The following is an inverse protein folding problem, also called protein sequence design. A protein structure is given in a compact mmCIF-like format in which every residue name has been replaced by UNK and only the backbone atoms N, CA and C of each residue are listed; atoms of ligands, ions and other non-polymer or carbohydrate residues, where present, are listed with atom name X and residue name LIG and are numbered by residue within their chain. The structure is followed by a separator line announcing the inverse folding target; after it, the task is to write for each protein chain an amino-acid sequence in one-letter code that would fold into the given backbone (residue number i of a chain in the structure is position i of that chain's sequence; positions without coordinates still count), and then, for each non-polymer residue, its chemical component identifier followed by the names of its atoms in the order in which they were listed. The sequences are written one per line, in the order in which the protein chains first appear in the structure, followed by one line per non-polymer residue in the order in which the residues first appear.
data_IF_541616972164
#
_entry.id   IF_541616972164
#
_cell.length_a   1.000
_cell.length_b   1.000
_cell.length_c   1.000
_cell.angle_alpha   90.00
_cell.angle_beta   90.00
_cell.angle_gamma   90.00
#
_symmetry.space_group_name_H-M   'P 1'
#
loop_
_entity.id
_entity.type
_entity.pdbx_description
1 polymer ?
#
# COMPACT_ATOMS: atom_id res chain seq x y z
N UNK A 1 11.80 1.43 9.86
CA UNK A 1 9.70 1.83 9.74
C UNK A 1 9.94 3.62 9.22
N UNK A 2 8.92 3.76 8.15
CA UNK A 2 8.50 5.09 8.27
C UNK A 2 7.32 5.61 7.84
N UNK A 3 6.78 6.52 8.25
CA UNK A 3 5.49 7.05 7.88
C UNK A 3 4.40 6.43 9.32
N UNK A 4 3.87 7.28 9.79
CA UNK A 4 2.53 6.87 10.38
C UNK A 4 1.49 6.23 9.56
N UNK A 5 -0.20 5.73 10.02
CA UNK A 5 -1.09 5.52 9.21
C UNK A 5 -1.55 6.33 8.42
N UNK A 6 -1.40 8.03 9.03
CA UNK A 6 -2.41 8.71 8.34
C UNK A 6 -1.87 9.24 7.27
N UNK A 7 0.02 8.95 7.44
CA UNK A 7 0.88 9.55 6.48
C UNK A 7 0.86 8.23 5.10
N UNK A 8 0.55 7.01 5.69
CA UNK A 8 0.41 6.20 4.96
C UNK A 8 -0.63 6.38 3.86
N UNK A 9 -1.87 6.34 4.04
CA UNK A 9 -2.96 6.85 3.61
C UNK A 9 -2.96 8.10 2.51
N UNK A 10 -2.61 8.39 2.88
CA UNK A 10 -1.90 9.80 2.05
C UNK A 10 -1.27 9.73 1.06
N UNK A 11 0.16 8.95 1.04
CA UNK A 11 0.74 8.70 -0.07
C UNK A 11 0.09 7.27 -0.77
N UNK A 12 -0.69 6.27 -0.02
CA UNK A 12 -1.51 5.57 -0.63
C UNK A 12 -2.48 5.41 -1.59
N UNK A 13 -3.22 6.44 -1.84
CA UNK A 13 -4.31 7.26 -2.12
C UNK A 13 -3.68 7.86 -3.86
N UNK A 14 -2.63 8.93 -3.18
CA UNK A 14 -1.80 9.32 -4.12
C UNK A 14 -1.55 8.57 -5.02
N UNK A 15 -0.37 7.34 -4.94
CA UNK A 15 -0.24 6.07 -5.19
C UNK A 15 -0.57 5.08 -6.06
N UNK A 16 -2.23 4.70 -6.06
CA UNK A 16 -3.26 4.57 -6.66
C UNK A 16 -3.58 5.08 -7.75
N UNK A 17 -3.89 6.59 -7.60
CA UNK A 17 -3.77 7.17 -8.66
C UNK A 17 -2.72 7.22 -10.17
N UNK A 18 -1.89 7.46 -9.29
CA UNK A 18 -0.20 7.33 -10.57
C UNK A 18 -0.64 6.14 -11.25
N UNK A 19 -0.56 5.13 -10.77
CA UNK A 19 -0.06 3.74 -11.07
C UNK A 19 -1.22 3.00 -11.46
N UNK A 20 -2.85 3.44 -11.49
CA UNK A 20 -4.00 2.71 -11.99
C UNK A 20 -3.95 2.13 -13.50
N UNK A 21 -3.44 2.75 -14.22
CA UNK A 21 -3.44 2.39 -15.91
C UNK A 21 -2.04 1.25 -16.30
N UNK A 22 -1.09 1.48 -15.40
CA UNK A 22 0.22 0.03 -15.11
C UNK A 22 -0.99 -0.82 -15.11
N UNK A 23 -0.15 -2.07 -16.07
CA UNK A 23 -1.09 -3.42 -16.56
C UNK A 23 0.16 -4.16 -16.80
N UNK A 24 1.52 -3.77 -17.15
CA UNK A 24 2.47 -4.99 -17.50
C UNK A 24 3.63 -4.99 -16.22
N UNK A 25 3.57 -4.35 -15.29
CA UNK A 25 3.99 -5.21 -13.96
C UNK A 25 3.03 -5.23 -12.65
N UNK A 26 3.71 -6.04 -11.90
CA UNK A 26 3.15 -5.85 -10.46
C UNK A 26 3.51 -5.01 -9.21
N UNK A 27 2.77 -4.48 -8.64
CA UNK A 27 2.68 -3.19 -8.07
C UNK A 27 2.69 -3.62 -6.53
N UNK A 28 3.70 -3.62 -5.57
CA UNK A 28 3.55 -3.78 -4.13
C UNK A 28 4.05 -3.30 -3.61
N UNK A 29 3.23 -3.23 -2.16
CA UNK A 29 4.10 -1.97 -0.87
C UNK A 29 4.10 -2.93 -0.11
N UNK A 30 5.29 -2.60 1.09
CA UNK A 30 5.34 -3.01 2.40
C UNK A 30 5.26 -2.39 3.13
N UNK A 31 4.29 -2.00 3.94
CA UNK A 31 4.37 -0.99 5.06
C UNK A 31 4.61 -1.58 6.13
N UNK A 32 5.14 -0.63 7.36
CA UNK A 32 5.30 -0.78 8.90
C UNK A 32 3.73 -1.76 9.17
N UNK A 33 4.11 -2.95 9.98
CA UNK A 33 3.36 -3.99 10.64
C UNK A 33 2.21 -3.01 11.22
N UNK A 34 2.31 -2.02 11.72
CA UNK A 34 1.16 -0.88 12.46
C UNK A 34 0.08 -0.82 11.23
N UNK A 35 0.79 -0.44 10.63
CA UNK A 35 0.02 -0.06 8.87
C UNK A 35 -0.75 -0.33 8.16
N UNK A 36 -0.60 -2.14 8.33
CA UNK A 36 -1.21 -3.21 7.58
C UNK A 36 -2.51 -3.26 7.36
N UNK A 37 -3.15 -4.11 8.56
CA UNK A 37 -4.42 -3.72 8.94
C UNK A 37 -5.26 -2.87 7.93
N UNK A 38 -4.31 -1.60 8.26
CA UNK A 38 -5.47 0.06 7.90
C UNK A 38 -5.40 0.37 6.56
N UNK A 39 -4.23 -0.45 5.79
CA UNK A 39 -4.06 -0.22 4.65
C UNK A 39 -4.78 -1.10 3.64
N UNK A 40 -5.06 -2.51 4.40
CA UNK A 40 -5.37 -3.68 3.64
C UNK A 40 -6.85 -3.21 3.00
N UNK A 41 -7.65 -2.41 4.10
CA UNK A 41 -8.70 -1.42 3.83
C UNK A 41 -8.82 -0.60 2.48
N UNK A 42 -8.06 0.18 2.36
CA UNK A 42 -7.91 1.44 1.28
C UNK A 42 -7.08 0.65 -0.12
N UNK A 43 -6.70 -0.12 0.11
CA UNK A 43 -6.04 -0.96 -1.31
C UNK A 43 -6.74 -1.81 -1.84
N UNK A 44 -8.04 -2.38 -1.50
CA UNK A 44 -9.29 -3.03 -1.89
C UNK A 44 -9.90 -2.38 -3.00
N UNK A 45 -9.61 -3.43 -4.24
CA UNK A 45 -10.06 -2.76 -5.86
C UNK A 45 -8.95 -2.20 -6.50
N UNK A 46 -7.66 -1.93 -5.84
CA UNK A 46 -6.49 -1.19 -6.79
C UNK A 46 -5.86 -2.71 -7.30
N UNK A 47 -4.69 -2.57 -8.03
CA UNK A 47 -3.96 -3.14 -8.71
C UNK A 47 -2.63 -3.35 -7.72
N UNK A 48 -2.93 -2.66 -6.97
CA UNK A 48 -1.98 -2.45 -5.62
C UNK A 48 -1.71 -3.76 -4.91
N UNK A 49 -0.61 -4.74 -4.89
CA UNK A 49 -0.71 -5.76 -3.70
C UNK A 49 -0.16 -4.76 -2.29
N UNK A 50 -0.50 -5.43 -1.42
CA UNK A 50 0.10 -5.24 0.42
C UNK A 50 0.60 -6.90 0.94
N UNK A 51 2.55 -6.63 1.13
CA UNK A 51 3.18 -6.95 1.61
C UNK A 51 3.16 -6.91 2.92
N UNK A 52 3.98 -7.65 3.49
CA UNK A 52 4.48 -7.23 5.54
C UNK A 52 6.21 -7.25 5.00
N UNK A 53 6.89 -6.51 5.50
CA UNK A 53 8.30 -6.27 5.60
C UNK A 53 9.39 -7.15 6.44
N UNK A 54 8.39 -8.05 7.33
CA UNK A 54 9.23 -9.82 7.41
C UNK A 54 8.09 -10.28 8.01
N UNK A 55 8.38 -11.34 9.09
CA UNK A 55 7.28 -12.40 9.55
C UNK A 55 8.58 -13.39 10.13
N UNK A 56 7.55 -14.22 10.94
CA UNK A 56 8.30 -14.83 11.85
C UNK A 56 7.12 -16.37 12.03
#
# INVERSE_FOLDING_TARGET
MNKTVSQAHTFVNSLKEAVAEVKNAEIVICPPYTALFSLNQVLKGSNIFLGAQNMY
#
